data_IF_373191197390
#
_entry.id   IF_373191197390
#
_cell.length_a   1.000
_cell.length_b   1.000
_cell.length_c   1.000
_cell.angle_alpha   90.00
_cell.angle_beta   90.00
_cell.angle_gamma   90.00
#
_symmetry.space_group_name_H-M   'P 1'
#
loop_
_entity.id
_entity.type
_entity.pdbx_description
1 polymer ?
#
# COMPACT_ATOMS: atom_id res chain seq x y z
N UNK A 1 -28.20 14.90 -3.15
CA UNK A 1 -28.44 15.97 -4.50
C UNK A 1 -27.61 16.99 -3.81
N UNK A 2 -26.44 17.83 -4.73
CA UNK A 2 -25.97 18.76 -5.08
C UNK A 2 -26.96 19.76 -5.12
N UNK A 3 -27.25 20.64 -3.93
CA UNK A 3 -28.30 22.06 -3.90
C UNK A 3 -27.73 22.94 -4.99
N UNK A 4 -26.12 23.15 -5.15
CA UNK A 4 -25.41 24.09 -6.88
C UNK A 4 -24.82 23.23 -7.55
N UNK A 5 -24.93 23.71 -8.38
CA UNK A 5 -24.31 23.28 -9.58
C UNK A 5 -22.86 23.54 -9.53
N UNK A 6 -21.83 22.30 -9.59
CA UNK A 6 -20.71 22.36 -9.68
C UNK A 6 -19.45 23.26 -10.58
N UNK A 7 -19.94 23.53 -11.49
CA UNK A 7 -18.97 24.25 -12.22
C UNK A 7 -19.43 26.59 -12.03
N UNK A 8 -20.45 26.47 -11.59
CA UNK A 8 -20.50 27.46 -11.17
C UNK A 8 -20.27 28.34 -9.94
N UNK A 9 -19.56 29.70 -9.72
CA UNK A 9 -19.14 30.15 -8.72
C UNK A 9 -20.50 31.32 -8.37
N UNK A 10 -21.22 31.74 -8.49
CA UNK A 10 -22.39 32.61 -8.55
C UNK A 10 -23.76 31.68 -8.38
N UNK A 11 -24.02 32.16 -7.19
CA UNK A 11 -25.44 30.89 -7.35
C UNK A 11 -26.37 32.50 -6.77
N UNK A 12 -27.55 32.44 -7.29
CA UNK A 12 -28.32 33.34 -7.12
C UNK A 12 -29.66 32.26 -6.09
N UNK A 13 -29.98 32.80 -4.81
CA UNK A 13 -31.00 32.25 -3.98
C UNK A 13 -32.01 32.91 -3.49
N UNK A 14 -33.41 32.49 -3.78
CA UNK A 14 -34.54 33.14 -3.37
C UNK A 14 -35.08 32.07 -2.64
N UNK A 15 -35.91 32.73 -1.26
CA UNK A 15 -36.72 31.92 -0.70
C UNK A 15 -37.94 31.75 -1.20
N UNK A 16 -38.36 30.81 -1.69
CA UNK A 16 -39.99 29.83 -2.02
C UNK A 16 -40.58 28.71 -1.09
N UNK A 17 -42.37 29.06 -0.82
CA UNK A 17 -42.58 28.42 -0.34
C UNK A 17 -42.62 26.22 -0.61
N UNK A 18 -42.74 25.80 0.23
CA UNK A 18 -42.02 24.39 -0.39
C UNK A 18 -43.00 23.85 -0.99
N UNK A 19 -44.35 23.73 -0.71
CA UNK A 19 -45.23 23.38 -1.09
C UNK A 19 -45.94 23.65 -2.45
N UNK A 20 -45.86 24.98 -2.82
CA UNK A 20 -46.29 25.63 -4.35
C UNK A 20 -44.86 25.75 -4.99
N UNK A 21 -43.71 25.72 -4.55
CA UNK A 21 -42.60 26.21 -5.30
C UNK A 21 -42.34 27.67 -5.65
N UNK A 22 -43.62 28.30 -4.96
CA UNK A 22 -43.62 29.85 -4.96
C UNK A 22 -42.86 30.89 -4.19
N UNK A 23 -42.14 31.95 -4.97
CA UNK A 23 -40.79 32.75 -4.25
C UNK A 23 -41.34 33.66 -3.41
N UNK A 24 -41.34 33.46 -2.56
CA UNK A 24 -42.18 34.53 -1.68
C UNK A 24 -41.83 35.90 -1.45
N UNK A 25 -41.01 36.35 -2.00
CA UNK A 25 -40.62 37.56 -2.16
C UNK A 25 -39.83 38.10 -3.12
N UNK A 26 -39.45 38.38 -4.21
CA UNK A 26 -39.12 38.80 -5.42
C UNK A 26 -38.14 39.82 -5.25
N UNK A 27 -38.13 40.92 -4.01
CA UNK A 27 -36.88 41.75 -4.17
C UNK A 27 -35.99 41.58 -3.03
N UNK A 28 -36.19 39.76 -2.35
CA UNK A 28 -35.10 39.44 -1.59
C UNK A 28 -34.60 38.57 -1.87
N UNK A 29 -33.46 38.35 -2.67
CA UNK A 29 -32.39 37.60 -3.50
C UNK A 29 -30.71 37.62 -2.93
N UNK A 30 -30.57 36.28 -2.55
CA UNK A 30 -29.23 36.30 -1.84
C UNK A 30 -28.27 35.74 -3.27
N UNK A 31 -27.19 36.33 -2.88
CA UNK A 31 -26.20 35.87 -4.24
C UNK A 31 -24.73 34.97 -3.07
N UNK A 32 -24.71 33.73 -3.48
CA UNK A 32 -23.94 32.90 -3.15
C UNK A 32 -22.50 32.84 -3.55
N UNK A 33 -21.51 33.38 -3.42
CA UNK A 33 -20.07 33.27 -4.36
C UNK A 33 -19.11 32.23 -3.78
N UNK A 34 -19.00 30.97 -4.50
CA UNK A 34 -18.03 30.17 -4.04
C UNK A 34 -16.29 30.34 -4.05
N UNK A 35 -15.79 31.19 -3.78
CA UNK A 35 -14.41 31.74 -4.04
C UNK A 35 -13.48 30.55 -4.48
N UNK A 36 -13.41 29.45 -3.69
CA UNK A 36 -12.46 28.11 -3.83
C UNK A 36 -12.75 27.48 -4.87
N UNK A 37 -13.60 27.94 -5.99
CA UNK A 37 -14.30 26.95 -7.24
C UNK A 37 -13.40 28.10 -8.26
N UNK A 38 -12.95 29.29 -7.86
CA UNK A 38 -12.21 30.67 -8.55
C UNK A 38 -10.58 30.42 -8.65
N UNK A 39 -10.54 29.89 -9.90
CA UNK A 39 -8.80 29.44 -10.35
C UNK A 39 -8.25 30.37 -11.52
N UNK A 40 -9.01 31.18 -11.39
CA UNK A 40 -8.15 32.36 -13.05
C UNK A 40 -6.81 32.71 -12.00
N UNK A 41 -5.72 32.80 -13.00
CA UNK A 41 -4.75 33.91 -13.05
C UNK A 41 -4.44 35.53 -13.13
N UNK A 42 -3.86 36.53 -12.75
CA UNK A 42 -3.71 37.74 -12.73
C UNK A 42 -3.91 38.37 -14.16
N UNK A 43 -3.66 37.48 -15.35
CA UNK A 43 -3.30 38.02 -16.37
C UNK A 43 -4.62 37.22 -17.13
N UNK A 44 -5.78 36.86 -16.70
CA UNK A 44 -6.65 36.17 -17.19
C UNK A 44 -7.91 36.97 -16.66
N UNK A 45 -7.47 38.34 -16.16
CA UNK A 45 -8.39 38.65 -15.15
C UNK A 45 -9.68 39.58 -16.03
N UNK A 46 -10.76 39.68 -16.99
CA UNK A 46 -11.14 40.20 -17.79
C UNK A 46 -12.09 41.62 -16.89
N UNK A 47 -12.64 41.15 -15.82
CA UNK A 47 -13.88 41.86 -15.49
C UNK A 47 -13.30 42.14 -13.44
N UNK A 48 -13.93 43.55 -13.36
CA UNK A 48 -13.78 43.64 -11.59
C UNK A 48 -14.42 42.68 -10.83
N UNK A 49 -15.38 41.78 -11.49
CA UNK A 49 -15.82 41.03 -10.33
C UNK A 49 -14.85 39.75 -10.21
N UNK A 50 -13.79 39.50 -11.66
CA UNK A 50 -13.13 38.23 -11.18
C UNK A 50 -11.94 39.09 -10.84
N UNK A 51 -11.79 40.59 -10.94
CA UNK A 51 -10.27 40.71 -9.94
C UNK A 51 -11.23 40.75 -8.39
N UNK A 52 -11.91 41.17 -7.89
CA UNK A 52 -12.55 41.33 -6.69
C UNK A 52 -12.52 39.25 -5.84
N UNK A 53 -12.53 38.56 -7.18
CA UNK A 53 -12.19 36.84 -6.38
C UNK A 53 -11.41 36.76 -6.46
N UNK A 54 -10.31 37.08 -7.74
CA UNK A 54 -9.15 37.36 -6.85
C UNK A 54 -8.14 37.29 -6.02
N UNK A 55 -8.57 39.06 -5.54
CA UNK A 55 -7.89 39.68 -4.53
C UNK A 55 -8.42 38.59 -3.48
N UNK A 56 -10.10 38.62 -3.10
CA UNK A 56 -10.45 37.85 -1.78
C UNK A 56 -9.66 36.71 -1.62
N UNK A 57 -9.35 35.83 -2.89
CA UNK A 57 -8.92 34.62 -2.71
C UNK A 57 -7.68 34.43 -2.03
N UNK A 58 -6.70 35.68 -2.75
CA UNK A 58 -5.52 35.53 -2.77
C UNK A 58 -4.91 36.27 -1.92
N UNK A 59 -5.37 37.14 -1.05
CA UNK A 59 -4.83 38.47 -0.62
C UNK A 59 -3.74 38.03 0.64
N UNK A 60 -3.93 36.91 1.54
CA UNK A 60 -2.82 36.61 2.27
C UNK A 60 -1.15 36.12 0.97
N UNK A 61 -1.87 35.67 -0.08
CA UNK A 61 0.17 35.68 -0.93
C UNK A 61 0.08 37.36 -0.97
N UNK A 62 -0.57 37.95 -1.39
CA UNK A 62 0.17 39.32 -1.96
C UNK A 62 0.72 40.13 -0.73
N UNK A 63 2.17 40.27 -1.19
CA UNK A 63 2.69 41.47 -0.64
C UNK A 63 3.20 42.49 -1.03
N UNK A 64 2.88 42.80 -2.74
CA UNK A 64 2.37 43.82 -2.78
C UNK A 64 1.25 43.84 -4.21
N UNK A 65 0.97 45.27 -4.20
CA UNK A 65 -0.45 45.44 -4.89
C UNK A 65 -0.09 44.93 -6.71
N UNK A 66 -0.66 44.34 -7.21
CA UNK A 66 0.00 43.98 -8.70
C UNK A 66 -1.00 45.29 -9.39
N UNK A 67 -0.31 45.07 -10.57
CA UNK A 67 -0.92 46.32 -11.67
C UNK A 67 -2.38 45.89 -12.46
N UNK A 68 -2.79 44.60 -11.80
CA UNK A 68 -4.07 44.51 -12.42
C UNK A 68 -5.51 44.78 -11.68
N UNK A 69 -4.91 44.64 -10.23
CA UNK A 69 -5.56 45.21 -9.28
C UNK A 69 -5.45 46.74 -8.66
N UNK A 70 -4.79 47.57 -9.52
CA UNK A 70 -4.67 49.01 -8.99
C UNK A 70 -5.92 49.85 -9.51
N UNK A 71 -6.98 49.20 -9.56
CA UNK A 71 -8.38 49.99 -9.86
C UNK A 71 -8.19 50.53 -8.54
N UNK A 72 -9.15 52.10 -9.05
CA UNK A 72 -9.49 52.46 -7.56
C UNK A 72 -10.63 51.84 -6.72
N UNK A 73 -11.11 51.72 -7.25
CA UNK A 73 -12.02 50.21 -6.35
C UNK A 73 -11.24 49.68 -5.09
N UNK A 74 -10.11 49.20 -5.43
CA UNK A 74 -9.31 48.21 -4.73
C UNK A 74 -8.80 49.19 -3.74
N UNK A 75 -8.42 51.25 -3.77
CA UNK A 75 -7.71 51.51 -2.89
C UNK A 75 -7.99 51.23 -1.55
N UNK A 76 -9.46 51.74 -0.99
CA UNK A 76 -9.43 50.96 0.12
C UNK A 76 -9.35 49.70 0.56
N UNK A 77 -9.21 48.89 0.08
CA UNK A 77 -8.91 47.06 0.59
C UNK A 77 -7.86 47.21 0.71
N UNK A 78 -6.82 47.46 -0.30
CA UNK A 78 -5.00 47.65 -0.08
C UNK A 78 -4.89 48.67 1.06
N UNK A 79 -5.67 49.38 1.28
CA UNK A 79 -4.96 50.16 2.59
C UNK A 79 -5.80 49.81 3.92
N UNK A 80 -6.89 49.08 4.15
CA UNK A 80 -7.00 48.38 5.34
C UNK A 80 -5.60 47.16 5.27
N UNK A 81 -6.16 46.70 4.36
CA UNK A 81 -4.93 45.31 4.30
C UNK A 81 -3.57 45.49 4.34
N UNK A 82 -3.33 46.73 4.27
CA UNK A 82 -1.93 46.87 4.46
C UNK A 82 -1.09 47.14 6.24
N UNK A 83 -0.56 45.96 6.69
CA UNK A 83 -0.08 45.78 7.88
C UNK A 83 1.10 46.82 8.50
N UNK A 84 1.34 48.09 7.59
CA UNK A 84 2.00 49.06 8.01
C UNK A 84 1.17 49.95 8.52
N UNK A 85 0.49 49.86 8.70
CA UNK A 85 -1.09 50.83 8.71
C UNK A 85 -1.65 49.96 10.12
N UNK A 86 -1.55 48.80 10.71
CA UNK A 86 -1.97 48.04 12.34
C UNK A 86 -1.22 49.24 13.49
N UNK A 87 -2.32 49.42 14.30
CA UNK A 87 -1.65 49.96 15.70
C UNK A 87 -1.07 49.10 16.50
N UNK A 88 -0.04 49.27 16.94
CA UNK A 88 0.69 48.64 18.12
C UNK A 88 0.04 47.05 18.58
N UNK A 89 -1.47 47.73 18.90
CA UNK A 89 -2.35 46.19 19.45
C UNK A 89 -2.17 45.37 18.28
N UNK A 90 -2.85 45.89 16.98
CA UNK A 90 -3.40 44.97 15.82
C UNK A 90 -2.08 44.62 15.32
N UNK A 91 -0.79 44.86 15.55
CA UNK A 91 0.33 44.14 15.27
C UNK A 91 0.50 43.03 15.83
N UNK A 92 0.56 43.11 17.40
CA UNK A 92 0.56 41.97 18.50
C UNK A 92 -0.29 40.51 18.72
N UNK A 93 -1.35 41.34 17.92
CA UNK A 93 -2.42 40.25 17.95
C UNK A 93 -2.12 39.57 16.69
N UNK A 94 -1.85 40.06 15.63
CA UNK A 94 -1.53 39.43 14.31
C UNK A 94 -0.35 38.61 14.25
N UNK A 95 0.73 39.01 15.30
CA UNK A 95 1.80 38.02 15.77
C UNK A 95 1.74 37.15 16.16
N UNK A 96 0.74 37.00 17.27
CA UNK A 96 0.16 36.18 17.98
C UNK A 96 -0.31 35.09 17.40
N UNK A 97 -1.89 35.33 16.53
CA UNK A 97 -2.34 34.68 15.10
C UNK A 97 -0.67 34.06 14.72
N UNK A 98 0.34 34.57 14.29
CA UNK A 98 0.75 33.39 13.11
C UNK A 98 1.74 32.71 14.03
N UNK A 99 1.93 32.92 15.40
CA UNK A 99 3.05 32.32 16.66
C UNK A 99 1.89 31.06 16.37
N UNK A 100 0.63 31.21 17.18
CA UNK A 100 -0.37 29.98 17.08
C UNK A 100 -0.58 29.13 15.96
N UNK A 101 -0.70 29.99 14.60
CA UNK A 101 -0.69 29.26 13.88
C UNK A 101 0.69 28.68 13.45
N UNK A 102 1.65 28.34 13.35
CA UNK A 102 3.27 28.35 13.01
C UNK A 102 3.47 26.96 14.14
N UNK A 103 3.22 27.45 15.53
CA UNK A 103 2.76 26.38 16.78
C UNK A 103 2.28 25.00 16.40
N UNK A 104 1.11 24.97 16.34
CA UNK A 104 -0.07 23.98 15.64
C UNK A 104 0.40 23.36 14.49
N UNK A 105 0.73 24.05 13.31
CA UNK A 105 1.49 23.35 11.76
C UNK A 105 2.91 22.76 12.20
N UNK A 106 3.87 23.17 13.03
CA UNK A 106 4.70 22.18 13.64
C UNK A 106 4.51 21.08 14.27
N UNK A 107 3.82 21.45 15.39
CA UNK A 107 3.18 19.98 16.27
C UNK A 107 2.60 19.08 14.94
N UNK A 108 1.96 19.57 14.10
CA UNK A 108 0.49 18.20 13.38
C UNK A 108 1.93 17.78 12.53
N UNK A 109 3.09 18.78 11.69
CA UNK A 109 4.23 18.23 10.92
C UNK A 109 5.09 16.78 11.77
N UNK A 110 4.95 17.61 12.90
CA UNK A 110 6.08 16.23 14.14
C UNK A 110 5.42 14.98 14.24
N UNK A 111 3.77 15.38 14.43
CA UNK A 111 3.36 14.06 14.79
C UNK A 111 3.08 13.64 13.50
N UNK A 112 2.73 14.03 12.45
CA UNK A 112 2.92 13.11 11.38
C UNK A 112 3.70 12.13 10.53
N UNK A 113 4.86 12.97 11.34
CA UNK A 113 6.60 12.49 10.55
C UNK A 113 7.04 11.54 11.46
N UNK A 114 6.63 11.76 12.80
CA UNK A 114 6.71 10.64 14.03
C UNK A 114 5.76 9.39 13.99
N UNK A 115 4.75 9.76 13.43
CA UNK A 115 3.66 8.48 13.38
C UNK A 115 3.97 7.92 11.79
N UNK A 116 4.50 8.39 11.01
CA UNK A 116 5.35 7.71 10.11
C UNK A 116 6.62 7.00 9.91
N UNK A 117 7.21 7.54 10.91
CA UNK A 117 8.56 6.69 11.28
C UNK A 117 8.33 5.49 12.25
N UNK A 118 7.32 5.58 13.11
CA UNK A 118 7.08 4.43 13.84
C UNK A 118 5.95 3.29 13.16
N UNK A 119 5.21 4.11 12.23
CA UNK A 119 4.33 2.96 11.11
C UNK A 119 4.99 2.36 10.27
N UNK A 120 6.64 3.00 9.77
CA UNK A 120 7.18 2.07 8.84
C UNK A 120 8.00 1.13 10.21
N UNK A 121 8.67 0.95 11.19
CA UNK A 121 9.13 0.38 11.85
C UNK A 121 8.60 -0.53 12.36
N UNK A 122 7.39 -0.50 12.68
CA UNK A 122 6.37 -1.33 13.19
C UNK A 122 6.23 -2.36 12.06
N UNK A 123 6.07 -1.69 10.52
CA UNK A 123 5.71 -2.23 9.62
C UNK A 123 6.99 -3.47 9.26
N UNK A 124 8.21 -2.71 9.38
CA UNK A 124 9.24 -3.53 8.98
C UNK A 124 9.73 -4.76 9.94
N UNK A 125 8.89 -4.66 11.49
CA UNK A 125 9.14 -6.05 12.01
C UNK A 125 8.03 -6.53 12.16
N UNK A 126 6.76 -6.46 11.70
CA UNK A 126 5.92 -7.36 11.67
C UNK A 126 6.03 -7.92 10.42
N UNK A 127 6.22 -7.61 9.35
CA UNK A 127 7.05 -7.86 7.94
C UNK A 127 7.84 -8.75 8.17
N UNK A 128 9.40 -8.76 8.87
CA UNK A 128 9.87 -10.03 9.18
C UNK A 128 9.98 -10.66 10.06
N UNK A 129 9.18 -10.66 10.70
CA UNK A 129 8.57 -11.90 11.55
C UNK A 129 7.51 -12.45 11.37
N UNK A 130 6.56 -12.26 10.56
CA UNK A 130 5.62 -13.19 9.50
C UNK A 130 6.11 -13.65 8.41
N UNK A 131 7.04 -12.78 7.60
CA UNK A 131 8.17 -13.73 6.55
C UNK A 131 9.07 -14.67 7.05
N UNK A 132 9.75 -14.53 8.51
CA UNK A 132 10.55 -15.49 8.82
C UNK A 132 9.60 -16.67 9.57
N UNK A 133 8.54 -17.11 10.41
CA UNK A 133 7.64 -17.42 10.39
C UNK A 133 7.00 -18.86 9.42
N UNK A 134 6.76 -17.95 8.23
CA UNK A 134 6.46 -18.37 7.04
C UNK A 134 7.17 -19.13 6.20
N UNK A 135 8.38 -17.59 5.97
CA UNK A 135 9.94 -18.67 5.92
C UNK A 135 10.14 -20.12 5.75
N UNK A 136 10.41 -19.85 7.57
CA UNK A 136 10.51 -21.27 8.07
C UNK A 136 9.65 -22.63 7.93
N UNK A 137 8.35 -22.09 7.82
CA UNK A 137 7.22 -23.41 8.03
C UNK A 137 7.71 -23.60 6.74
N UNK A 138 7.18 -23.14 5.86
CA UNK A 138 7.29 -23.51 4.57
C UNK A 138 8.66 -24.24 4.16
N UNK A 139 9.63 -24.02 4.15
CA UNK A 139 11.09 -24.12 4.14
C UNK A 139 11.16 -25.55 5.15
N UNK A 140 10.70 -25.71 6.24
CA UNK A 140 10.76 -26.51 6.94
C UNK A 140 9.72 -28.29 6.32
N UNK A 141 8.09 -27.81 6.06
CA UNK A 141 7.53 -28.55 5.34
C UNK A 141 7.91 -29.41 3.75
N UNK A 142 8.76 -28.62 2.92
CA UNK A 142 9.22 -28.65 1.65
C UNK A 142 9.99 -29.88 1.85
N UNK A 143 11.04 -29.55 2.99
CA UNK A 143 12.23 -29.85 3.24
C UNK A 143 11.98 -31.44 4.02
N UNK A 144 11.09 -31.47 5.19
CA UNK A 144 10.16 -32.58 5.49
C UNK A 144 9.80 -34.15 4.38
N UNK A 145 9.29 -33.59 3.73
CA UNK A 145 8.78 -33.59 2.50
C UNK A 145 9.86 -34.83 1.47
N UNK A 146 10.37 -33.89 0.84
CA UNK A 146 11.72 -34.10 0.34
C UNK A 146 12.25 -35.19 0.56
N UNK A 147 12.63 -34.87 2.15
CA UNK A 147 13.64 -35.73 2.57
C UNK A 147 13.09 -37.15 2.74
N UNK A 148 12.24 -37.51 3.08
CA UNK A 148 11.16 -38.57 3.65
C UNK A 148 10.66 -39.09 2.34
N UNK A 149 10.22 -38.53 1.16
CA UNK A 149 10.38 -39.10 0.03
C UNK A 149 11.57 -39.60 -0.47
N UNK A 150 12.93 -38.98 -0.33
CA UNK A 150 13.71 -39.86 -1.14
C UNK A 150 14.28 -40.99 -0.37
N UNK A 151 14.25 -40.63 0.77
CA UNK A 151 14.41 -41.74 2.24
C UNK A 151 14.12 -42.88 1.85
N UNK A 152 12.50 -43.05 2.03
CA UNK A 152 11.62 -43.80 1.02
C UNK A 152 11.86 -44.63 0.00
N UNK A 153 12.34 -43.84 -0.85
CA UNK A 153 12.49 -44.33 -1.96
C UNK A 153 14.16 -45.10 -2.09
N UNK A 154 14.91 -44.52 -1.32
CA UNK A 154 16.16 -45.49 -1.29
C UNK A 154 16.20 -46.24 -0.19
N UNK A 155 15.01 -46.49 0.90
CA UNK A 155 15.06 -47.37 1.65
C UNK A 155 14.52 -48.49 0.70
N UNK A 156 13.77 -48.28 -0.07
CA UNK A 156 12.64 -49.34 -0.54
C UNK A 156 13.56 -49.99 -1.81
N UNK A 157 14.16 -49.26 -2.99
CA UNK A 157 14.97 -49.64 -3.61
C UNK A 157 16.20 -50.77 -3.02
N UNK A 158 16.82 -50.33 -1.94
CA UNK A 158 17.61 -51.18 -1.34
C UNK A 158 16.63 -52.62 -0.61
N UNK A 159 16.02 -52.06 -0.07
CA UNK A 159 15.60 -53.49 0.90
C UNK A 159 14.79 -54.74 -0.14
N UNK A 160 14.17 -53.94 -1.42
CA UNK A 160 13.88 -54.99 -2.32
C UNK A 160 15.09 -55.73 -3.49
N UNK A 161 16.40 -54.65 -3.28
CA UNK A 161 17.55 -55.45 -3.59
C UNK A 161 18.15 -56.83 -3.15
N UNK A 162 18.41 -56.07 -1.43
CA UNK A 162 18.64 -57.34 -0.82
C UNK A 162 17.51 -57.98 -0.89
N UNK A 163 16.12 -58.06 -0.19
CA UNK A 163 15.69 -59.33 -0.38
C UNK A 163 15.26 -60.22 -1.44
N UNK A 164 15.66 -59.32 -2.65
CA UNK A 164 15.77 -60.41 -3.65
C UNK A 164 16.58 -61.42 -3.83
N UNK A 165 18.45 -60.63 -3.33
CA UNK A 165 19.40 -61.39 -3.31
C UNK A 165 19.33 -62.30 -2.47
N UNK A 166 18.74 -61.98 -1.62
CA UNK A 166 18.44 -63.65 -0.39
C UNK A 166 17.72 -64.59 -0.90
N UNK A 167 16.43 -64.17 -1.47
CA UNK A 167 15.69 -64.98 -1.87
C UNK A 167 16.14 -65.96 -3.05
N UNK A 168 17.51 -65.14 -3.94
CA UNK A 168 17.58 -65.86 -4.91
C UNK A 168 18.68 -66.95 -4.56
N UNK A 169 19.59 -66.68 -3.45
CA UNK A 169 20.76 -67.22 -2.85
C UNK A 169 19.75 -68.62 -1.75
N UNK A 170 18.47 -68.25 -1.26
CA UNK A 170 17.89 -69.73 -0.39
C UNK A 170 17.47 -70.33 -1.85
N UNK A 171 16.85 -69.92 -2.71
CA UNK A 171 16.43 -70.69 -4.10
C UNK A 171 17.68 -71.79 -4.77
N UNK A 172 18.88 -71.13 -4.49
CA UNK A 172 19.95 -71.96 -4.93
C UNK A 172 20.28 -72.89 -4.28
N UNK A 173 20.42 -72.82 -2.59
CA UNK A 173 20.40 -73.89 -2.15
C UNK A 173 19.31 -75.13 -2.03
N UNK A 174 18.41 -74.60 -2.42
CA UNK A 174 17.70 -75.46 -2.60
C UNK A 174 17.58 -76.36 -3.55
N UNK A 175 17.94 -75.60 -4.45
CA UNK A 175 18.43 -76.62 -6.41
C UNK A 175 19.31 -77.31 -5.92
N UNK A 176 20.32 -77.16 -5.41
CA UNK A 176 21.24 -77.88 -5.00
C UNK A 176 21.07 -78.61 -3.82
N UNK A 177 20.40 -78.80 -3.42
CA UNK A 177 20.19 -79.90 -2.02
C UNK A 177 19.07 -80.88 -3.16
N UNK A 178 18.38 -80.36 -4.36
CA UNK A 178 17.74 -81.51 -5.15
C UNK A 178 18.57 -82.20 -5.85
N UNK A 179 20.12 -82.11 -5.96
CA UNK A 179 20.96 -82.50 -6.75
C UNK A 179 20.97 -81.72 -8.28
N UNK A 180 20.62 -80.79 -8.31
CA UNK A 180 21.38 -79.85 -10.20
C UNK A 180 22.70 -79.88 -9.50
N UNK A 181 22.96 -79.28 -11.35
CA UNK A 181 24.18 -79.20 -11.13
C UNK A 181 24.66 -77.04 -11.25
N UNK A 182 25.63 -77.12 -10.17
CA UNK A 182 25.88 -75.90 -9.81
C UNK A 182 25.75 -74.89 -11.46
N UNK A 183 25.79 -75.46 -12.89
CA UNK A 183 25.54 -74.34 -13.78
C UNK A 183 24.04 -74.18 -14.45
N UNK A 184 23.52 -75.45 -13.84
CA UNK A 184 22.18 -75.22 -13.89
C UNK A 184 21.38 -74.11 -12.74
N UNK A 185 21.31 -74.70 -11.69
CA UNK A 185 21.59 -73.47 -10.55
C UNK A 185 22.23 -71.87 -11.13
N UNK A 186 22.86 -71.61 -11.22
CA UNK A 186 23.77 -70.30 -11.70
C UNK A 186 22.51 -69.48 -12.76
N UNK A 187 22.44 -70.56 -13.68
CA UNK A 187 21.18 -70.10 -15.09
C UNK A 187 19.86 -69.87 -14.62
N UNK A 188 19.36 -70.82 -13.10
CA UNK A 188 17.81 -70.60 -12.98
C UNK A 188 17.83 -69.16 -12.10
N UNK A 189 18.89 -69.25 -11.00
CA UNK A 189 18.46 -68.49 -10.05
C UNK A 189 19.57 -66.80 -10.32
N UNK A 190 19.68 -66.84 -11.53
CA UNK A 190 21.13 -65.57 -12.22
C UNK A 190 21.90 -65.33 -11.27
N UNK A 191 22.15 -65.36 -10.18
CA UNK A 191 24.12 -65.55 -9.44
C UNK A 191 25.09 -66.08 -10.42
N UNK A 192 26.14 -64.95 -10.19
CA UNK A 192 27.27 -65.37 -10.82
C UNK A 192 27.56 -67.17 -10.17
N UNK A 193 28.11 -67.60 -11.26
CA UNK A 193 28.72 -68.99 -10.94
C UNK A 193 29.32 -69.33 -9.98
N UNK A 194 30.07 -68.53 -9.41
CA UNK A 194 31.38 -68.42 -8.64
C UNK A 194 30.91 -68.41 -7.01
N UNK A 195 29.57 -68.00 -6.97
CA UNK A 195 29.13 -67.36 -5.87
C UNK A 195 28.06 -68.84 -5.53
N UNK A 196 27.46 -69.50 -6.56
CA UNK A 196 27.08 -70.49 -6.24
C UNK A 196 27.97 -71.86 -5.98
N UNK A 197 28.75 -72.09 -6.67
CA UNK A 197 30.19 -73.09 -6.27
C UNK A 197 30.26 -72.76 -4.50
N UNK A 198 30.62 -71.32 -4.39
CA UNK A 198 31.18 -71.59 -3.32
C UNK A 198 29.93 -72.24 -1.73
N UNK A 199 28.67 -71.51 -2.30
CA UNK A 199 27.66 -72.05 -2.07
C UNK A 199 27.27 -73.39 -1.71
N UNK A 200 28.00 -74.36 -2.59
CA UNK A 200 27.80 -75.98 -2.42
C UNK A 200 29.15 -76.57 -1.94
N UNK A 201 29.89 -75.79 -1.35
CA UNK A 201 31.20 -76.04 -0.26
C UNK A 201 31.34 -76.29 0.94
N UNK A 202 30.19 -75.61 1.07
CA UNK A 202 29.64 -75.85 2.26
C UNK A 202 28.44 -76.66 2.63
#
# INVERSE_FOLDING_TARGET
>A
EDAFDKEKIRHHVQLCDTATHKVFYDKLEYIYVEISKFNKSLEELDTLYEKWLYALKNLYKLTQRPKELCDKVFDRLFEEAEIAKFTPQEMREYETSKMAYRDIKNSVDTAKREGKQEGLAEGIEIGREKGMKEGMEKGMAKGMEKGMAKGMEKGMEKGRAEGKHEANTETAQRLLAMGLSAEQVAKATQLPLEIIKNLSNT
#
